data_IF_115303454902
#
_entry.id   IF_115303454902
#
_cell.length_a   1.000
_cell.length_b   1.000
_cell.length_c   1.000
_cell.angle_alpha   90.00
_cell.angle_beta   90.00
_cell.angle_gamma   90.00
#
_symmetry.space_group_name_H-M   'P 1'
#
loop_
_entity.id
_entity.type
_entity.pdbx_description
1 polymer ?
#
# COMPACT_ATOMS: atom_id res chain seq x y z
N UNK A 1 -29.80 -64.14 24.81
CA UNK A 1 -28.80 -63.94 24.64
C UNK A 1 -28.39 -62.75 23.58
N UNK A 2 -29.55 -62.83 22.33
CA UNK A 2 -29.02 -61.72 21.23
C UNK A 2 -28.99 -59.96 21.78
N UNK A 3 -29.29 -59.50 22.79
CA UNK A 3 -29.44 -58.59 23.23
C UNK A 3 -27.61 -58.14 23.50
N UNK A 4 -26.90 -59.18 24.64
CA UNK A 4 -25.70 -58.97 24.94
C UNK A 4 -24.64 -59.15 23.86
N UNK A 5 -24.50 -59.76 22.88
CA UNK A 5 -24.03 -59.96 22.03
C UNK A 5 -24.05 -58.68 21.17
N UNK A 6 -25.69 -58.01 20.97
CA UNK A 6 -25.30 -57.03 20.00
C UNK A 6 -24.69 -55.78 20.86
N UNK A 7 -25.01 -55.84 22.00
CA UNK A 7 -24.53 -54.75 23.31
C UNK A 7 -23.06 -54.56 23.07
N UNK A 8 -22.34 -55.87 23.19
CA UNK A 8 -21.09 -55.91 22.94
C UNK A 8 -20.27 -55.76 21.83
N UNK A 9 -20.89 -55.75 20.93
CA UNK A 9 -20.38 -55.22 19.30
C UNK A 9 -20.30 -53.87 19.02
N UNK A 10 -21.42 -53.19 19.82
CA UNK A 10 -21.88 -51.71 19.91
C UNK A 10 -20.39 -50.94 20.59
N UNK A 11 -20.45 -51.71 21.63
CA UNK A 11 -19.43 -51.09 22.45
C UNK A 11 -18.32 -51.41 21.70
N UNK A 12 -17.69 -52.36 21.67
CA UNK A 12 -16.60 -52.43 20.77
C UNK A 12 -15.98 -51.23 19.41
N UNK A 13 -17.63 -50.96 18.81
CA UNK A 13 -17.19 -50.41 17.60
C UNK A 13 -17.27 -49.03 18.41
N UNK A 14 -17.96 -48.62 19.67
CA UNK A 14 -17.64 -46.98 19.78
C UNK A 14 -16.30 -46.86 20.56
N UNK A 15 -15.91 -47.69 21.39
CA UNK A 15 -14.73 -47.43 21.65
C UNK A 15 -13.18 -47.69 20.59
N UNK A 16 -13.57 -48.47 19.20
CA UNK A 16 -12.78 -48.00 18.02
C UNK A 16 -13.13 -46.94 17.67
N UNK A 17 -13.92 -46.58 17.24
CA UNK A 17 -14.27 -45.34 17.13
C UNK A 17 -14.06 -43.91 17.92
N UNK A 18 -13.96 -43.77 19.35
CA UNK A 18 -13.55 -43.01 20.11
C UNK A 18 -12.09 -42.92 19.94
N UNK A 19 -11.20 -43.95 20.11
CA UNK A 19 -9.89 -44.32 20.47
C UNK A 19 -9.17 -43.42 18.90
N UNK A 20 -9.95 -43.67 17.88
CA UNK A 20 -9.59 -43.09 16.29
C UNK A 20 -9.89 -41.37 16.71
N UNK A 21 -10.99 -40.97 17.10
CA UNK A 21 -11.31 -39.48 17.46
C UNK A 21 -10.23 -39.00 18.07
N UNK A 22 -9.71 -39.87 19.00
CA UNK A 22 -8.55 -39.20 20.18
C UNK A 22 -7.45 -39.19 19.31
N UNK A 23 -6.77 -39.88 18.33
CA UNK A 23 -5.61 -40.19 18.01
C UNK A 23 -5.88 -38.97 16.46
N UNK A 24 -6.88 -38.80 15.66
CA UNK A 24 -6.61 -37.67 14.80
C UNK A 24 -6.57 -36.12 15.65
N UNK A 25 -7.34 -36.63 16.98
CA UNK A 25 -7.50 -34.96 17.26
C UNK A 25 -6.36 -34.53 18.52
N UNK A 26 -5.61 -35.77 18.42
CA UNK A 26 -3.88 -35.30 19.08
C UNK A 26 -2.97 -34.73 18.08
N UNK A 27 -3.25 -35.64 16.72
CA UNK A 27 -2.53 -35.15 15.17
C UNK A 27 -2.96 -33.86 14.91
N UNK A 28 -3.92 -33.37 14.87
CA UNK A 28 -4.65 -32.03 14.70
C UNK A 28 -3.88 -31.32 15.71
N UNK A 29 -3.95 -31.49 16.97
CA UNK A 29 -3.75 -30.25 17.88
C UNK A 29 -1.46 -29.91 17.48
N UNK A 30 -1.08 -30.98 17.34
CA UNK A 30 0.54 -30.90 16.60
C UNK A 30 0.49 -29.84 15.64
N UNK A 31 -0.09 -30.45 14.79
CA UNK A 31 -0.08 -29.54 13.73
C UNK A 31 -0.39 -28.02 13.75
N UNK A 32 -1.44 -28.08 14.83
CA UNK A 32 -2.03 -26.27 15.38
C UNK A 32 -0.92 -25.77 16.13
N UNK A 33 0.03 -26.68 16.80
CA UNK A 33 0.85 -25.98 17.56
C UNK A 33 2.07 -25.59 16.52
N UNK A 34 2.05 -26.39 15.15
CA UNK A 34 3.22 -25.86 14.53
C UNK A 34 3.02 -24.97 13.70
N UNK A 35 1.76 -24.95 13.38
CA UNK A 35 1.00 -23.40 12.57
C UNK A 35 1.28 -22.05 13.59
N UNK A 36 0.85 -22.58 14.72
CA UNK A 36 1.13 -21.44 15.65
C UNK A 36 2.63 -21.10 15.41
N UNK A 37 3.18 -21.84 15.89
CA UNK A 37 4.93 -21.31 15.72
C UNK A 37 5.18 -20.41 14.49
N UNK A 38 4.88 -20.93 13.29
CA UNK A 38 5.09 -20.16 12.04
C UNK A 38 4.30 -19.23 11.75
N UNK A 39 3.38 -18.59 12.16
CA UNK A 39 2.49 -17.64 12.28
C UNK A 39 3.40 -16.36 12.99
N UNK A 40 3.70 -17.01 14.45
CA UNK A 40 4.38 -15.99 15.24
C UNK A 40 6.60 -15.85 14.77
N UNK A 41 6.74 -16.30 13.76
CA UNK A 41 8.10 -16.05 13.49
C UNK A 41 7.96 -15.38 11.95
N UNK A 42 6.76 -15.92 11.54
CA UNK A 42 6.23 -14.33 10.43
C UNK A 42 5.90 -13.28 10.75
N UNK A 43 5.31 -13.12 12.10
CA UNK A 43 4.89 -11.90 12.34
C UNK A 43 6.16 -11.01 13.00
N UNK A 44 7.52 -11.40 13.69
CA UNK A 44 8.70 -11.21 13.68
C UNK A 44 9.50 -10.85 12.36
N UNK A 45 9.38 -11.28 12.00
CA UNK A 45 10.08 -11.30 10.42
C UNK A 45 9.29 -10.25 9.25
N UNK A 46 8.41 -10.09 9.85
CA UNK A 46 7.50 -9.06 9.06
C UNK A 46 7.70 -7.55 9.87
N UNK A 47 7.62 -8.02 11.69
CA UNK A 47 7.95 -6.70 12.53
C UNK A 47 9.82 -6.22 12.00
N UNK A 48 10.75 -7.00 12.29
CA UNK A 48 11.84 -6.67 11.58
C UNK A 48 12.25 -5.91 10.45
N UNK A 49 10.97 -6.64 9.50
CA UNK A 49 11.26 -6.05 8.30
C UNK A 49 11.09 -4.36 8.20
N UNK A 50 9.45 -4.06 8.82
CA UNK A 50 9.36 -2.60 8.75
C UNK A 50 9.94 -1.82 9.56
N UNK A 51 10.78 -2.48 10.69
CA UNK A 51 11.80 -1.39 11.32
C UNK A 51 12.95 -1.41 10.72
N UNK A 52 13.46 -2.10 9.57
CA UNK A 52 14.79 -2.26 8.81
C UNK A 52 14.17 -0.98 7.57
N UNK A 53 12.97 -1.04 7.03
CA UNK A 53 12.47 -0.10 5.81
C UNK A 53 12.43 1.14 7.01
N UNK A 54 12.14 1.25 7.90
CA UNK A 54 11.84 2.75 8.55
C UNK A 54 13.16 3.21 8.95
N UNK A 55 13.82 2.62 9.12
CA UNK A 55 15.69 2.91 9.78
C UNK A 55 16.18 3.50 8.46
N UNK A 56 15.76 2.84 7.26
CA UNK A 56 16.52 3.47 5.94
C UNK A 56 15.75 4.37 5.33
N UNK A 57 14.05 4.56 5.46
CA UNK A 57 13.29 5.91 5.63
C UNK A 57 13.95 7.49 6.53
N UNK A 58 14.30 6.70 7.65
CA UNK A 58 15.07 7.80 8.55
C UNK A 58 16.02 8.20 7.91
N UNK A 59 16.50 7.56 7.71
CA UNK A 59 18.11 7.95 6.66
C UNK A 59 17.89 8.98 5.49
N UNK A 60 17.15 8.58 5.58
CA UNK A 60 17.08 9.40 3.90
C UNK A 60 15.73 10.36 3.96
N UNK A 61 15.37 10.76 5.24
CA UNK A 61 14.02 11.79 5.64
C UNK A 61 13.28 11.42 4.87
N UNK A 62 12.45 10.63 4.37
CA UNK A 62 11.39 9.97 3.28
C UNK A 62 10.16 9.79 4.53
N UNK A 63 9.49 9.68 4.01
CA UNK A 63 7.85 9.20 4.60
C UNK A 63 7.35 8.56 4.02
N UNK A 64 6.29 8.16 3.82
CA UNK A 64 4.75 6.61 3.77
C UNK A 64 4.17 7.50 2.48
N UNK A 65 4.23 8.81 2.39
CA UNK A 65 3.86 9.59 1.53
C UNK A 65 5.01 10.24 0.83
N UNK A 66 4.82 9.80 -1.12
CA UNK A 66 6.04 10.52 -1.43
C UNK A 66 5.57 12.22 -1.68
N UNK A 67 6.92 13.07 -1.36
CA UNK A 67 7.07 13.88 -2.05
C UNK A 67 8.08 13.98 -3.14
N UNK A 68 7.53 15.31 -3.89
CA UNK A 68 8.55 15.81 -5.42
C UNK A 68 9.85 15.76 -4.70
N UNK A 69 10.56 16.14 -3.75
CA UNK A 69 11.85 16.30 -3.51
C UNK A 69 12.45 14.89 -3.43
N UNK A 70 11.67 14.06 -3.06
CA UNK A 70 12.27 12.55 -2.74
C UNK A 70 13.28 11.86 -4.13
N UNK A 71 12.95 12.32 -5.50
CA UNK A 71 13.69 11.79 -6.26
C UNK A 71 14.96 12.30 -6.29
N UNK A 72 15.24 13.37 -5.61
CA UNK A 72 17.05 13.94 -5.38
C UNK A 72 17.43 13.26 -4.73
N UNK A 73 16.98 12.64 -3.60
CA UNK A 73 17.53 11.41 -2.78
C UNK A 73 18.68 11.06 -3.18
N UNK A 74 20.25 10.88 -2.53
CA UNK A 74 21.18 10.41 -3.59
C UNK A 74 21.34 8.99 -2.13
N UNK A 75 21.32 7.79 -3.28
CA UNK A 75 21.60 6.52 -3.16
C UNK A 75 23.03 5.99 -2.78
N UNK A 76 24.39 5.28 -1.79
CA UNK A 76 24.98 4.64 -2.70
C UNK A 76 24.56 3.42 -2.56
N UNK A 77 26.20 2.28 -2.61
CA UNK A 77 26.07 1.05 -3.53
C UNK A 77 25.79 0.44 -2.11
N UNK A 78 25.57 0.51 -0.58
CA UNK A 78 25.43 0.02 0.26
C UNK A 78 24.41 0.03 0.40
N UNK A 79 23.51 1.26 0.43
CA UNK A 79 22.26 1.70 0.62
C UNK A 79 20.99 1.02 -0.31
N UNK A 80 21.49 0.83 -2.32
CA UNK A 80 21.08 0.42 -2.50
C UNK A 80 20.96 -1.11 -2.29
N UNK A 81 22.12 -1.73 -1.81
CA UNK A 81 21.93 -3.20 -1.33
C UNK A 81 21.15 -3.28 -0.18
N UNK A 82 20.94 -2.97 0.73
CA UNK A 82 20.01 -2.72 1.95
C UNK A 82 18.72 -2.25 1.27
N UNK A 83 18.22 -1.56 0.60
CA UNK A 83 16.93 -1.17 -0.23
C UNK A 83 16.48 -2.87 -0.58
N UNK A 84 17.53 -3.15 -1.78
CA UNK A 84 17.09 -4.21 -2.40
C UNK A 84 16.72 -5.80 -1.75
N UNK A 85 17.23 -5.51 -0.68
CA UNK A 85 17.52 -6.87 0.46
C UNK A 85 16.16 -6.90 0.84
N UNK A 86 15.82 -5.56 1.81
CA UNK A 86 14.55 -5.12 2.07
C UNK A 86 13.41 -5.93 0.97
N UNK A 87 13.42 -5.42 -0.23
CA UNK A 87 12.62 -5.55 -0.98
C UNK A 87 12.20 -7.19 -1.17
N UNK A 88 13.10 -7.86 -1.53
CA UNK A 88 13.54 -9.19 -1.84
C UNK A 88 12.14 -9.65 0.06
N UNK A 89 12.72 -9.59 0.58
CA UNK A 89 12.13 -9.95 2.13
C UNK A 89 10.57 -9.45 1.93
N UNK A 90 10.56 -8.49 1.59
CA UNK A 90 8.92 -8.00 1.07
C UNK A 90 8.28 -9.25 -0.12
N UNK A 91 8.90 -9.39 -0.80
CA UNK A 91 8.24 -10.29 -1.98
C UNK A 91 8.22 -11.70 -1.38
N UNK A 92 8.70 -12.44 -0.47
CA UNK A 92 8.34 -13.72 0.46
C UNK A 92 7.92 -13.38 0.64
N UNK A 93 6.69 -12.33 1.56
CA UNK A 93 6.01 -12.67 2.18
C UNK A 93 4.77 -12.73 1.60
N UNK A 94 3.84 -13.55 1.85
CA UNK A 94 2.91 -14.93 1.41
C UNK A 94 1.34 -13.37 1.15
N UNK A 95 1.29 -12.22 2.35
CA UNK A 95 0.84 -11.38 2.44
C UNK A 95 0.91 -9.88 2.89
N UNK A 96 1.72 -9.33 3.17
CA UNK A 96 1.99 -8.27 3.08
C UNK A 96 1.74 -7.04 3.62
N UNK A 97 1.50 -6.71 4.72
CA UNK A 97 0.35 -5.23 5.37
C UNK A 97 0.69 -4.11 4.24
N UNK A 98 -0.43 -3.69 3.41
CA UNK A 98 -0.20 -2.39 3.19
C UNK A 98 0.99 -1.21 3.11
N UNK A 99 1.26 -0.59 4.71
CA UNK A 99 1.85 0.07 4.96
C UNK A 99 3.28 -0.36 5.10
N UNK A 100 3.77 -1.69 4.88
CA UNK A 100 5.00 -1.86 4.75
C UNK A 100 5.32 -1.85 3.15
N UNK A 101 4.77 -2.45 2.33
CA UNK A 101 4.45 -2.22 0.81
C UNK A 101 4.31 -0.77 0.54
N UNK A 102 4.13 -0.06 0.65
CA UNK A 102 3.91 1.77 1.01
C UNK A 102 5.33 1.77 1.13
N UNK A 103 5.59 2.02 2.46
CA UNK A 103 7.53 2.37 2.94
C UNK A 103 8.47 1.51 1.80
N UNK A 104 7.98 0.22 1.12
CA UNK A 104 9.06 -0.27 0.27
C UNK A 104 8.75 0.58 -1.49
N UNK A 105 7.43 1.06 -1.60
CA UNK A 105 7.51 1.83 -2.44
C UNK A 105 7.86 3.27 -2.66
N UNK A 106 8.13 3.90 -1.69
CA UNK A 106 8.67 4.90 -1.08
C UNK A 106 10.29 4.97 -1.36
N UNK A 107 10.66 3.69 -1.03
CA UNK A 107 12.25 3.86 -0.69
C UNK A 107 12.64 3.46 -2.26
N UNK A 108 11.69 2.61 -2.89
CA UNK A 108 12.31 2.67 -3.93
C UNK A 108 11.62 3.65 -5.39
N UNK A 109 11.01 4.48 -5.34
CA UNK A 109 10.48 5.81 -5.67
C UNK A 109 11.50 6.64 -5.03
N UNK A 110 12.39 6.82 -4.45
CA UNK A 110 13.13 7.47 -3.81
C UNK A 110 15.27 7.31 -4.73
N UNK A 111 14.66 5.94 -5.19
CA UNK A 111 15.77 5.01 -6.01
C UNK A 111 15.90 5.97 -7.58
N UNK A 112 14.65 6.37 -7.96
CA UNK A 112 13.88 6.11 -9.13
C UNK A 112 14.02 5.23 -9.87
N UNK A 113 13.96 3.93 -8.99
CA UNK A 113 12.53 3.04 -9.57
C UNK A 113 11.34 3.08 -9.68
N UNK A 114 11.03 4.04 -10.61
CA UNK A 114 9.46 4.71 -10.22
C UNK A 114 8.50 3.48 -11.14
N UNK A 115 8.92 2.67 -11.87
CA UNK A 115 8.36 1.60 -12.63
C UNK A 115 7.83 0.00 -11.53
N UNK A 116 8.84 -0.44 -10.56
CA UNK A 116 8.85 -0.70 -9.28
C UNK A 116 8.08 -0.05 -8.30
N UNK A 117 8.62 0.99 -8.11
CA UNK A 117 7.64 1.92 -6.78
C UNK A 117 6.28 1.87 -7.16
N UNK A 118 5.69 2.26 -8.78
CA UNK A 118 3.92 2.01 -9.05
C UNK A 118 3.61 0.66 -8.61
N UNK A 119 4.18 -0.43 -9.08
CA UNK A 119 3.69 -1.99 -9.31
C UNK A 119 3.59 -1.88 -7.23
N UNK A 120 4.85 -1.27 -6.30
CA UNK A 120 4.10 -1.28 -5.16
C UNK A 120 3.03 -0.85 -4.49
N UNK A 121 2.51 -0.10 -5.09
CA UNK A 121 1.36 0.98 -4.67
C UNK A 121 0.15 0.55 -5.82
N UNK A 122 0.01 0.41 -6.46
CA UNK A 122 -1.16 -0.62 -7.22
C UNK A 122 -1.26 -1.66 -6.10
N UNK A 123 -0.08 -2.61 -5.76
CA UNK A 123 -0.86 -3.34 -4.95
C UNK A 123 -1.12 -3.46 -3.43
N UNK A 124 -0.28 -2.11 -3.05
CA UNK A 124 -0.88 -1.47 -1.63
C UNK A 124 -2.32 -1.15 -1.48
N UNK A 125 -2.42 -0.37 -2.42
CA UNK A 125 -3.85 0.34 -2.92
C UNK A 125 -4.84 -0.78 -3.09
N UNK A 126 -4.68 -1.94 -3.63
CA UNK A 126 -5.71 -3.30 -3.32
C UNK A 126 -5.37 -4.18 -2.20
N UNK A 127 -4.39 -4.45 -1.61
CA UNK A 127 -4.43 -4.70 0.12
C UNK A 127 -5.02 -3.78 1.00
N UNK A 128 -5.04 -2.93 0.76
CA UNK A 128 -5.97 -1.36 2.04
C UNK A 128 -6.93 -1.93 1.97
N UNK A 129 -7.58 -2.72 3.16
CA UNK A 129 -8.80 -2.27 3.85
C UNK A 129 -9.55 -1.09 4.27
N UNK A 130 -8.43 0.08 4.78
CA UNK A 130 -8.91 0.78 5.47
C UNK A 130 -8.73 2.26 4.54
N UNK A 131 -9.57 3.08 4.58
CA UNK A 131 -9.77 4.25 3.89
C UNK A 131 -8.40 5.43 3.51
N UNK A 132 -7.99 5.06 4.50
CA UNK A 132 -6.81 6.52 4.82
C UNK A 132 -5.37 5.71 4.46
N UNK A 133 -5.28 3.84 4.53
CA UNK A 133 -4.32 3.56 3.34
C UNK A 133 -4.74 3.13 2.37
N UNK A 134 -5.99 3.17 1.77
CA UNK A 134 -6.59 3.61 0.20
C UNK A 134 -5.72 4.78 -0.35
N UNK A 135 -6.21 5.64 0.10
CA UNK A 135 -5.91 7.36 -0.10
C UNK A 135 -4.66 7.62 -0.16
N UNK A 136 -3.85 7.00 0.79
CA UNK A 136 -2.23 7.40 0.84
C UNK A 136 -1.86 6.53 -0.64
N UNK A 137 -2.02 5.18 -1.08
CA UNK A 137 -1.81 4.47 -1.76
C UNK A 137 -2.24 5.25 -3.11
N UNK A 138 -3.19 5.96 -3.41
CA UNK A 138 -3.38 6.21 -4.58
C UNK A 138 -3.05 8.04 -5.03
N UNK A 139 -2.65 8.68 -3.95
CA UNK A 139 -1.92 9.77 -3.74
C UNK A 139 -0.36 9.34 -4.18
N UNK A 140 0.13 8.42 -3.71
CA UNK A 140 1.70 7.91 -4.29
C UNK A 140 1.71 7.60 -5.40
N UNK A 141 0.58 6.67 -5.83
CA UNK A 141 0.35 6.42 -7.39
C UNK A 141 0.35 7.85 -7.98
N UNK A 142 -0.35 8.62 -8.00
CA UNK A 142 -0.52 10.20 -8.35
C UNK A 142 0.93 10.76 -8.95
N UNK A 143 1.79 10.74 -7.48
CA UNK A 143 3.30 11.18 -7.54
C UNK A 143 4.13 10.34 -8.46
N UNK A 144 4.11 8.95 -8.74
CA UNK A 144 4.89 8.46 -9.37
C UNK A 144 4.13 8.42 -11.06
N UNK A 145 3.11 8.23 -11.58
CA UNK A 145 2.56 8.33 -12.38
C UNK A 145 2.42 9.97 -13.14
N UNK A 146 2.77 11.26 -11.96
CA UNK A 146 3.19 11.93 -12.83
C UNK A 146 4.82 12.68 -13.05
N UNK A 147 5.88 11.35 -12.41
CA UNK A 147 6.94 11.61 -12.99
C UNK A 147 7.15 10.83 -14.47
N UNK A 148 6.39 9.56 -14.92
CA UNK A 148 6.08 9.11 -15.94
C UNK A 148 5.40 9.45 -17.20
N UNK A 149 4.87 11.30 -16.77
CA UNK A 149 3.81 12.02 -17.62
C UNK A 149 2.68 11.23 -18.09
N UNK A 150 2.12 10.08 -16.72
CA UNK A 150 1.01 9.47 -17.25
C UNK A 150 -0.01 10.18 -16.70
N UNK A 151 -0.42 11.45 -17.53
CA UNK A 151 -1.30 12.68 -16.58
C UNK A 151 -2.41 12.09 -16.51
N UNK A 152 -3.35 11.49 -17.37
CA UNK A 152 -4.68 10.86 -16.85
C UNK A 152 -5.14 9.68 -15.87
N UNK A 153 -3.85 9.24 -15.58
CA UNK A 153 -4.23 7.96 -14.70
C UNK A 153 -3.72 8.81 -13.44
N UNK A 154 -2.57 9.44 -13.36
CA UNK A 154 -2.16 10.27 -12.40
C UNK A 154 -3.51 11.25 -11.84
N UNK A 155 -4.12 11.89 -12.59
CA UNK A 155 -5.47 12.72 -12.29
C UNK A 155 -6.34 11.85 -11.34
N UNK A 156 -6.77 10.39 -12.32
CA UNK A 156 -7.49 9.42 -11.38
C UNK A 156 -7.36 8.76 -9.72
N UNK A 157 -6.14 8.99 -9.99
CA UNK A 157 -5.93 8.73 -8.14
C UNK A 157 -5.19 9.55 -7.29
N UNK A 158 -5.84 10.80 -7.99
CA UNK A 158 -5.31 12.36 -7.25
C UNK A 158 -6.63 12.29 -6.85
N UNK A 159 -7.87 12.52 -8.02
CA UNK A 159 -9.16 12.33 -7.69
C UNK A 159 -9.92 11.39 -6.33
N UNK A 160 -9.63 9.70 -6.80
CA UNK A 160 -9.82 9.15 -5.90
C UNK A 160 -8.79 8.86 -4.07
N UNK A 161 -7.83 9.77 -3.99
CA UNK A 161 -7.40 10.35 -2.76
C UNK A 161 -8.02 11.18 -2.30
N UNK A 162 -8.42 12.56 -2.85
CA UNK A 162 -9.14 13.61 -2.17
C UNK A 162 -10.55 12.90 -1.95
N UNK A 163 -11.07 12.46 -2.98
CA UNK A 163 -12.24 11.85 -2.74
C UNK A 163 -12.45 10.80 -1.42
N UNK A 164 -11.56 10.24 -0.86
CA UNK A 164 -11.42 9.33 0.60
C UNK A 164 -11.31 10.20 1.11
N UNK A 165 -10.12 11.02 1.31
CA UNK A 165 -9.45 12.25 2.02
C UNK A 165 -9.14 13.40 1.62
N UNK A 166 -10.03 14.44 1.56
CA UNK A 166 -9.48 15.94 0.65
C UNK A 166 -8.62 16.37 1.29
N UNK A 167 -7.59 16.03 2.53
CA UNK A 167 -6.76 16.94 2.52
C UNK A 167 -5.22 16.38 1.66
N UNK A 168 -5.16 15.48 0.59
CA UNK A 168 -4.66 15.60 -0.49
C UNK A 168 -4.71 16.03 -1.23
N UNK A 169 -6.12 16.96 -1.31
CA UNK A 169 -6.33 18.51 -2.41
C UNK A 169 -4.87 19.44 -2.35
N UNK A 170 -4.41 19.75 -3.43
CA UNK A 170 -3.44 20.32 -4.10
C UNK A 170 -3.97 21.68 -4.17
N UNK A 171 -5.15 21.94 -3.89
CA UNK A 171 -5.69 23.57 -4.10
C UNK A 171 -7.54 22.67 -3.50
N UNK A 172 -8.12 24.15 -3.17
CA UNK A 172 -9.56 24.43 -2.92
C UNK A 172 -10.27 24.24 -4.33
N UNK A 173 -10.61 22.61 -4.32
CA UNK A 173 -11.05 22.17 -5.30
C UNK A 173 -12.56 21.95 -4.74
N UNK A 174 -13.63 22.36 -3.75
CA UNK A 174 -14.62 22.66 -3.63
C UNK A 174 -14.63 23.76 -4.80
N UNK A 175 -13.69 24.94 -4.23
CA UNK A 175 -14.09 26.38 -5.07
C UNK A 175 -13.79 26.32 -7.20
N UNK A 176 -12.44 25.51 -6.87
CA UNK A 176 -11.59 24.84 -8.34
C UNK A 176 -12.11 23.66 -8.52
N UNK A 177 -13.07 23.11 -9.10
CA UNK A 177 -12.73 21.47 -9.15
C UNK A 177 -11.95 21.25 -10.47
N UNK A 178 -11.35 19.95 -10.91
CA UNK A 178 -10.21 19.67 -11.63
C UNK A 178 -10.88 19.12 -12.29
N UNK A 179 -10.78 19.65 -13.43
CA UNK A 179 -10.97 18.63 -14.63
C UNK A 179 -9.84 18.41 -15.53
N UNK A 180 -8.65 18.50 -15.40
CA UNK A 180 -7.73 18.35 -16.21
C UNK A 180 -6.59 18.27 -15.77
N UNK A 181 -5.33 17.87 -15.69
CA UNK A 181 -3.98 17.90 -15.24
C UNK A 181 -3.14 18.05 -16.96
N UNK A 182 -2.48 19.43 -17.11
CA UNK A 182 -2.21 20.10 -17.87
C UNK A 182 -0.53 19.64 -18.01
N UNK A 183 0.17 19.57 -16.88
CA UNK A 183 1.59 19.20 -17.00
C UNK A 183 2.07 19.33 -15.40
N UNK A 184 3.29 18.73 -15.23
CA UNK A 184 3.88 18.92 -13.91
C UNK A 184 5.55 18.95 -14.26
N UNK A 185 6.08 19.87 -13.50
CA UNK A 185 7.39 19.89 -13.51
C UNK A 185 8.14 20.52 -11.99
N UNK A 186 9.28 20.80 -11.98
CA UNK A 186 9.74 21.35 -10.84
C UNK A 186 9.25 22.40 -9.59
N UNK A 187 8.26 22.56 -10.18
CA UNK A 187 7.39 23.84 -9.56
C UNK A 187 5.81 23.51 -9.45
N UNK A 188 5.51 22.17 -9.75
CA UNK A 188 4.44 21.54 -9.18
C UNK A 188 3.75 20.98 -10.83
N UNK A 189 2.16 21.13 -10.27
CA UNK A 189 1.20 20.70 -11.02
C UNK A 189 0.11 21.71 -11.77
N UNK A 190 -0.25 21.69 -12.94
CA UNK A 190 -0.59 22.74 -13.89
C UNK A 190 -2.25 22.20 -13.75
N UNK A 191 -3.45 21.95 -13.55
CA UNK A 191 -4.61 21.79 -14.01
C UNK A 191 -5.54 22.82 -14.19
N UNK A 192 -6.15 22.39 -15.52
CA UNK A 192 -7.10 22.97 -15.77
C UNK A 192 -8.58 22.68 -15.19
N UNK A 193 -9.02 23.95 -14.02
CA UNK A 193 -10.23 23.98 -13.55
C UNK A 193 -11.70 24.64 -14.01
N UNK A 194 -12.60 24.51 -13.46
CA UNK A 194 -13.90 25.22 -13.68
C UNK A 194 -13.60 25.60 -12.41
N UNK A 195 -14.91 27.20 -12.54
CA UNK A 195 -15.54 27.86 -10.55
C UNK A 195 -16.59 26.49 -10.35
N UNK A 196 -16.87 26.67 -9.12
CA UNK A 196 -18.16 25.94 -8.78
C UNK A 196 -19.32 25.81 -9.55
N UNK A 197 -19.49 26.68 -10.04
CA UNK A 197 -21.07 26.72 -11.09
C UNK A 197 -20.55 26.03 -12.66
N UNK A 198 -19.12 25.86 -13.11
CA UNK A 198 -18.83 24.93 -14.33
C UNK A 198 -18.98 25.65 -15.32
N UNK A 199 -18.89 27.88 -15.46
CA UNK A 199 -18.97 28.53 -16.12
C UNK A 199 -18.08 29.11 -16.85
N UNK A 200 -16.63 29.40 -15.71
CA UNK A 200 -15.03 29.86 -16.31
C UNK A 200 -14.34 28.53 -16.22
N UNK A 201 -13.43 28.50 -17.01
CA UNK A 201 -12.14 27.89 -16.64
C UNK A 201 -11.23 28.44 -16.21
N UNK A 202 -10.26 28.06 -15.36
CA UNK A 202 -8.92 28.11 -14.57
C UNK A 202 -8.02 27.18 -14.68
N UNK A 203 -6.95 28.40 -14.75
CA UNK A 203 -5.98 27.54 -14.85
C UNK A 203 -4.70 27.38 -13.44
N UNK A 204 -4.91 26.23 -12.77
CA UNK A 204 -4.47 26.18 -11.12
C UNK A 204 -3.15 25.70 -10.97
N UNK A 205 -2.09 26.89 -10.73
CA UNK A 205 -0.90 25.83 -10.76
C UNK A 205 -0.66 25.83 -9.10
N UNK A 206 -0.29 24.64 -9.05
CA UNK A 206 0.12 24.18 -7.50
C UNK A 206 1.08 23.96 -7.19
N UNK A 207 2.00 24.84 -6.84
CA UNK A 207 3.30 24.50 -5.79
C UNK A 207 3.91 23.34 -4.97
N UNK A 208 4.66 22.63 -5.10
CA UNK A 208 5.00 21.83 -3.98
C UNK A 208 4.98 22.46 -2.35
N UNK A 209 5.06 23.55 -2.07
CA UNK A 209 4.75 24.31 -0.80
C UNK A 209 3.48 24.51 -0.30
N UNK A 210 2.65 24.04 -1.21
CA UNK A 210 0.81 24.02 -1.00
C UNK A 210 0.50 25.29 -1.59
N UNK A 211 0.92 26.55 -2.16
CA UNK A 211 0.73 27.70 -2.59
C UNK A 211 0.09 27.08 -3.60
N UNK A 212 -1.40 28.18 -4.24
CA UNK A 212 -1.74 27.71 -5.37
C UNK A 212 -2.01 28.69 -5.90
N UNK A 213 -1.51 29.12 -7.46
CA UNK A 213 -1.61 30.58 -8.14
C UNK A 213 -2.96 30.34 -9.30
N UNK A 214 -4.10 31.20 -9.60
CA UNK A 214 -4.93 31.20 -10.29
C UNK A 214 -4.66 32.12 -11.63
N UNK A 215 -5.06 31.44 -12.66
CA UNK A 215 -5.03 32.13 -14.01
C UNK A 215 -6.34 32.04 -14.69
N UNK A 216 -7.10 33.49 -15.44
CA UNK A 216 -8.14 33.33 -16.13
C UNK A 216 -7.75 32.22 -17.17
N UNK A 217 -8.20 31.08 -17.74
CA UNK A 217 -7.89 29.66 -18.52
C UNK A 217 -8.09 30.47 -20.16
N UNK A 218 -7.73 31.61 -20.75
CA UNK A 218 -8.38 31.53 -22.13
C UNK A 218 -7.58 30.40 -22.60
N UNK A 219 -8.22 29.57 -23.38
CA UNK A 219 -8.35 28.38 -24.45
C UNK A 219 -9.54 28.69 -25.75
#
# INVERSE_FOLDING_TARGET
MAFSDRFQHWAGLLNSQLTQVLAETETLHWEIEAVHKDVKEIADDVKALKQSMATLMARFDLSAQVKVNDEFTHHNSTSLKLIKAAIAELKALPSPHPSVVIMAGSLLSSTGDIAAAESLFEKAQNLAQKPAEKALASFNLFQVRLRKQAYTQALADLQTAIEIDRHYALHDVSKYPIVQLLGAGGMGCVFLCHDQWGEKKWICGCLPTGASLFRDGVY
#
